data_IF_096993104749
#
_entry.id   IF_096993104749
#
_cell.length_a   1.000
_cell.length_b   1.000
_cell.length_c   1.000
_cell.angle_alpha   90.00
_cell.angle_beta   90.00
_cell.angle_gamma   90.00
#
_symmetry.space_group_name_H-M   'P 1'
#
loop_
_entity.id
_entity.type
_entity.pdbx_description
1 polymer ?
#
# COMPACT_ATOMS: atom_id res chain seq x y z
N UNK A 1 -13.04 16.41 -10.74
CA UNK A 1 -12.41 15.59 -11.33
C UNK A 1 -11.42 15.54 -10.00
N UNK A 2 -10.96 14.33 -10.25
CA UNK A 2 -9.54 13.66 -9.14
C UNK A 2 -8.55 13.40 -9.40
N UNK A 3 -7.33 14.43 -8.83
CA UNK A 3 -6.13 14.10 -9.41
C UNK A 3 -5.86 13.14 -7.99
N UNK A 4 -4.17 12.34 -8.63
CA UNK A 4 -3.98 11.70 -8.12
C UNK A 4 -2.11 11.92 -7.77
N UNK A 5 -1.69 12.06 -6.46
CA UNK A 5 -0.53 12.27 -6.07
C UNK A 5 0.23 10.67 -5.04
N UNK A 6 1.35 11.23 -4.90
CA UNK A 6 2.27 10.16 -3.99
C UNK A 6 1.81 11.25 -2.40
N UNK A 7 1.53 10.34 -1.55
CA UNK A 7 1.70 11.29 -0.10
C UNK A 7 2.67 11.17 0.23
N UNK A 8 3.79 10.78 -0.26
CA UNK A 8 5.21 11.55 -0.02
C UNK A 8 5.87 13.08 -0.91
N UNK A 9 4.63 13.27 -2.04
CA UNK A 9 5.26 13.78 -2.53
C UNK A 9 5.45 15.56 -2.12
N UNK A 10 4.82 15.58 -1.24
CA UNK A 10 4.78 17.33 -0.51
C UNK A 10 4.10 16.66 1.07
N UNK A 11 5.20 17.75 2.01
CA UNK A 11 4.48 17.89 3.61
C UNK A 11 3.06 18.54 3.61
N UNK A 12 2.15 17.33 4.52
CA UNK A 12 0.49 17.99 4.13
C UNK A 12 0.99 18.58 5.95
N UNK A 13 -0.41 19.24 6.28
CA UNK A 13 -1.14 19.52 7.52
C UNK A 13 -1.56 18.07 8.08
N UNK A 14 -0.76 18.10 9.61
CA UNK A 14 -0.89 16.80 10.12
C UNK A 14 -2.18 16.11 10.26
N UNK A 15 -3.06 17.78 11.15
CA UNK A 15 -4.48 17.25 11.36
C UNK A 15 -5.46 17.08 9.84
N UNK A 16 -4.95 17.03 9.03
CA UNK A 16 -6.03 16.93 7.35
C UNK A 16 -5.55 15.76 7.33
N UNK A 17 -4.24 14.95 7.55
CA UNK A 17 -4.35 13.77 7.18
C UNK A 17 -4.95 13.12 8.52
N UNK A 18 -4.67 13.35 9.53
CA UNK A 18 -4.77 12.14 10.76
C UNK A 18 -6.35 12.11 10.47
N UNK A 19 -7.64 13.26 10.24
CA UNK A 19 -8.88 12.88 9.96
C UNK A 19 -9.15 11.94 8.52
N UNK A 20 -8.27 11.96 7.82
CA UNK A 20 -8.58 11.18 6.30
C UNK A 20 -7.94 9.94 7.03
N UNK A 21 -6.71 9.73 7.70
CA UNK A 21 -6.22 8.33 7.50
C UNK A 21 -6.68 7.15 9.09
N UNK A 22 -7.71 8.36 10.19
CA UNK A 22 -8.59 7.11 11.18
C UNK A 22 -9.62 7.53 11.15
N UNK A 23 -9.89 7.79 10.00
CA UNK A 23 -11.63 7.40 9.85
C UNK A 23 -11.97 6.54 8.04
N UNK A 24 -11.63 4.88 8.52
CA UNK A 24 -11.89 4.39 7.32
C UNK A 24 -11.52 3.35 7.25
N UNK A 25 -10.71 3.07 7.91
CA UNK A 25 -9.55 1.93 7.74
C UNK A 25 -10.27 0.56 8.71
N UNK A 26 -10.58 -0.50 7.65
CA UNK A 26 -11.42 -1.86 8.42
C UNK A 26 -10.78 -2.15 9.39
N UNK A 27 -11.47 -2.43 10.36
CA UNK A 27 -10.65 -3.42 11.92
C UNK A 27 -9.98 -4.43 11.65
N UNK A 28 -10.22 -5.17 10.42
CA UNK A 28 -9.49 -6.34 10.38
C UNK A 28 -7.87 -6.24 9.31
N UNK A 29 -7.79 -5.38 9.10
CA UNK A 29 -6.43 -5.03 8.74
C UNK A 29 -5.37 -4.57 9.78
N UNK A 30 -5.88 -4.45 11.21
CA UNK A 30 -5.16 -3.98 12.08
C UNK A 30 -5.59 -5.12 13.30
N UNK A 31 -5.93 -5.94 13.26
CA UNK A 31 -6.46 -7.31 13.93
C UNK A 31 -6.11 -8.66 12.95
N UNK A 32 -5.12 -8.38 11.89
CA UNK A 32 -4.69 -9.84 11.29
C UNK A 32 -3.25 -10.06 11.69
N UNK A 33 -2.94 -10.84 13.02
CA UNK A 33 -1.92 -11.12 13.39
C UNK A 33 -1.37 -11.86 11.85
N UNK A 34 -1.50 -12.20 11.30
CA UNK A 34 -0.30 -13.18 10.16
C UNK A 34 -0.24 -11.66 9.36
N UNK A 35 -0.78 -10.62 9.30
CA UNK A 35 -0.33 -9.54 8.35
C UNK A 35 0.83 -9.04 9.25
N UNK A 36 0.67 -8.79 10.34
CA UNK A 36 1.06 -8.07 11.40
C UNK A 36 2.70 -7.66 10.85
N UNK A 37 3.51 -8.52 10.63
CA UNK A 37 4.85 -8.90 10.33
C UNK A 37 5.54 -8.46 9.32
N UNK A 38 4.57 -8.22 8.39
CA UNK A 38 4.74 -7.92 7.00
C UNK A 38 4.37 -6.37 6.56
N UNK A 39 3.38 -5.90 7.81
CA UNK A 39 3.56 -4.33 7.56
C UNK A 39 4.44 -3.26 7.44
N UNK A 40 4.97 -3.40 8.40
CA UNK A 40 6.21 -2.51 8.02
C UNK A 40 7.30 -2.43 7.32
N UNK A 41 7.78 -3.89 6.56
CA UNK A 41 8.55 -4.20 5.68
C UNK A 41 7.63 -3.90 4.18
N UNK A 42 6.53 -4.04 4.28
CA UNK A 42 5.45 -2.90 2.98
C UNK A 42 5.98 -1.71 2.97
N UNK A 43 5.59 -1.02 4.39
CA UNK A 43 6.05 0.44 4.43
C UNK A 43 6.97 1.18 4.21
N UNK A 44 7.83 0.16 4.40
CA UNK A 44 9.51 0.48 3.91
C UNK A 44 9.91 0.50 2.29
N UNK A 45 9.13 -0.62 2.14
CA UNK A 45 9.55 -1.21 0.52
C UNK A 45 9.02 -0.46 -0.60
N UNK A 46 7.38 -0.35 -0.59
CA UNK A 46 6.49 0.29 -1.00
C UNK A 46 5.87 1.37 -1.08
N UNK A 47 6.82 2.42 -0.09
CA UNK A 47 5.90 3.63 0.61
C UNK A 47 5.81 4.07 -0.76
N UNK A 48 6.36 4.27 -2.05
CA UNK A 48 6.39 5.07 -3.02
C UNK A 48 4.61 4.05 -4.12
N UNK A 49 4.40 3.27 -3.62
CA UNK A 49 2.78 3.12 -3.81
C UNK A 49 1.67 3.59 -2.86
N UNK A 50 2.25 4.60 -1.86
CA UNK A 50 1.29 5.39 -0.70
C UNK A 50 0.57 6.64 -1.87
N UNK A 51 -0.45 6.49 -2.17
CA UNK A 51 -1.08 7.59 -2.91
C UNK A 51 -2.62 8.00 -2.30
N UNK A 52 -2.58 9.84 -2.62
CA UNK A 52 -3.85 10.27 -2.13
C UNK A 52 -4.44 10.59 -3.51
N UNK A 53 -6.10 10.70 -3.16
CA UNK A 53 -7.01 11.20 -4.20
C UNK A 53 -7.11 12.68 -3.80
N UNK A 54 -6.64 13.96 -4.96
CA UNK A 54 -6.95 14.67 -4.38
C UNK A 54 -8.76 15.45 -4.92
N UNK A 55 -8.93 16.57 -4.60
CA UNK A 55 -10.29 17.24 -4.55
C UNK A 55 -9.45 18.63 -6.03
N UNK A 56 -10.81 19.02 -6.86
CA UNK A 56 -9.69 20.34 -7.72
C UNK A 56 -9.55 21.58 -7.18
N UNK A 57 -9.15 21.98 -5.53
CA UNK A 57 -9.02 22.06 -4.60
C UNK A 57 -7.43 22.13 -3.45
N UNK A 58 -6.71 20.89 -4.39
CA UNK A 58 -5.81 20.40 -4.05
C UNK A 58 -6.10 19.46 -2.49
N UNK A 59 -7.60 19.42 -1.78
CA UNK A 59 -7.79 18.71 -1.09
C UNK A 59 -7.68 17.49 -0.88
N UNK A 60 -7.43 16.79 0.25
CA UNK A 60 -7.12 15.09 0.22
C UNK A 60 -8.48 14.64 0.47
N UNK A 61 -8.72 13.59 -0.03
CA UNK A 61 -10.44 13.29 -0.58
C UNK A 61 -10.53 11.54 -0.32
N UNK A 62 -9.27 10.94 -0.50
CA UNK A 62 -9.19 9.78 -0.18
C UNK A 62 -7.54 9.07 0.26
N UNK A 63 -7.33 8.23 0.86
CA UNK A 63 -5.42 8.09 1.10
C UNK A 63 -6.20 6.17 0.32
N UNK A 64 -5.03 5.60 -0.06
CA UNK A 64 -4.46 4.17 -0.02
C UNK A 64 -3.05 3.74 -0.49
N UNK A 65 -2.92 2.53 -0.58
CA UNK A 65 -1.64 2.89 -0.40
C UNK A 65 -1.54 0.86 -1.53
N UNK A 66 -0.73 0.54 -2.26
CA UNK A 66 -0.79 -0.62 -3.05
C UNK A 66 0.26 -1.48 -2.62
N UNK A 67 0.75 -2.84 -3.07
CA UNK A 67 1.89 -3.43 -3.61
C UNK A 67 2.13 -3.80 -4.77
N UNK A 68 2.70 -4.34 -5.14
CA UNK A 68 3.57 -5.10 -6.30
C UNK A 68 2.99 -6.73 -6.05
N UNK A 69 2.32 -7.12 -7.01
CA UNK A 69 2.13 -8.91 -7.10
C UNK A 69 2.35 -9.52 -8.29
N UNK A 70 3.18 -10.18 -8.19
CA UNK A 70 3.81 -11.46 -9.19
C UNK A 70 2.60 -12.17 -9.77
N UNK A 71 1.53 -12.65 -10.78
CA UNK A 71 0.79 -12.92 -10.80
C UNK A 71 0.64 -13.84 -12.13
N UNK A 72 0.81 -15.06 -12.28
CA UNK A 72 0.76 -15.61 -13.52
C UNK A 72 -0.78 -15.52 -14.32
N UNK A 73 -1.84 -15.26 -14.34
CA UNK A 73 -3.23 -14.57 -14.59
C UNK A 73 -3.41 -16.16 -15.03
N UNK A 74 -3.66 -17.47 -13.69
CA UNK A 74 -3.93 -18.38 -13.48
C UNK A 74 -4.99 -18.22 -12.31
N UNK A 75 -5.89 -18.69 -12.10
CA UNK A 75 -7.04 -18.49 -10.96
C UNK A 75 -6.35 -18.98 -9.91
N UNK A 76 -5.84 -20.16 -10.12
CA UNK A 76 -4.35 -20.82 -8.78
C UNK A 76 -3.40 -19.99 -8.41
N UNK A 77 -2.52 -19.33 -9.67
CA UNK A 77 -2.27 -18.31 -8.95
C UNK A 77 -2.35 -16.76 -8.13
N UNK A 78 -3.77 -17.02 -7.69
CA UNK A 78 -3.91 -15.96 -7.14
C UNK A 78 -3.65 -15.88 -5.71
N UNK A 79 -3.34 -14.75 -4.95
CA UNK A 79 -3.35 -15.29 -3.13
C UNK A 79 -4.51 -15.62 -2.98
N UNK A 80 -4.44 -16.42 -1.59
CA UNK A 80 -5.26 -16.80 -0.98
C UNK A 80 -6.40 -16.17 0.01
N UNK A 81 -5.50 -14.61 0.02
CA UNK A 81 -6.51 -13.38 0.91
C UNK A 81 -5.42 -12.69 1.10
N UNK A 82 -5.99 -11.46 1.91
CA UNK A 82 -5.44 -9.98 2.63
C UNK A 82 -3.40 -10.75 2.85
N UNK A 83 -3.46 -11.45 3.79
CA UNK A 83 -2.36 -11.82 4.41
C UNK A 83 -1.41 -12.70 3.69
N UNK A 84 -2.06 -13.72 2.62
CA UNK A 84 -0.90 -14.16 1.40
C UNK A 84 -0.39 -13.06 0.66
N UNK A 85 -1.35 -11.83 0.33
CA UNK A 85 -0.39 -11.34 -0.52
C UNK A 85 0.72 -9.80 0.04
N UNK A 86 0.54 -9.80 1.06
CA UNK A 86 1.25 -8.98 1.86
C UNK A 86 2.84 -10.09 2.02
N UNK A 87 2.53 -11.25 2.03
CA UNK A 87 3.91 -11.91 2.08
C UNK A 87 4.33 -12.39 0.84
N UNK A 88 3.79 -12.72 -0.10
CA UNK A 88 3.62 -12.78 -1.54
C UNK A 88 4.63 -11.58 -2.15
N UNK A 89 3.93 -10.05 -2.02
CA UNK A 89 4.66 -9.33 -2.08
C UNK A 89 6.08 -8.56 -1.60
N UNK A 90 6.49 -8.94 -0.21
CA UNK A 90 7.72 -9.43 0.48
C UNK A 90 8.76 -10.08 -0.05
N UNK A 91 7.84 -11.83 0.31
CA UNK A 91 8.58 -12.23 -0.69
C UNK A 91 9.50 -12.33 -1.93
N UNK A 92 8.72 -12.32 -2.83
CA UNK A 92 8.36 -12.05 -4.56
C UNK A 92 9.57 -10.80 -4.66
N UNK A 93 9.38 -9.93 -4.15
CA UNK A 93 10.38 -8.71 -4.04
C UNK A 93 11.72 -9.14 -3.74
N UNK A 94 11.86 -9.66 -2.79
CA UNK A 94 13.54 -10.23 -2.26
C UNK A 94 14.03 -11.00 -3.56
N UNK A 95 13.48 -11.57 -4.29
CA UNK A 95 13.55 -12.39 -5.64
C UNK A 95 14.05 -11.69 -6.76
N UNK A 96 13.15 -10.83 -6.85
CA UNK A 96 13.44 -9.74 -8.06
C UNK A 96 14.28 -8.43 -7.84
N UNK A 97 14.42 -8.04 -6.82
CA UNK A 97 15.93 -7.15 -6.50
C UNK A 97 17.62 -8.15 -6.27
N UNK A 98 17.60 -9.35 -6.18
CA UNK A 98 18.81 -9.91 -6.59
C UNK A 98 19.00 -10.30 -7.78
N UNK A 99 18.08 -10.39 -8.82
CA UNK A 99 17.81 -10.59 -10.03
C UNK A 99 18.33 -9.70 -11.30
N UNK A 100 18.82 -8.24 -10.83
CA UNK A 100 18.63 -7.42 -11.97
C UNK A 100 20.50 -7.17 -11.91
N UNK A 101 20.57 -6.76 -13.18
CA UNK A 101 22.23 -6.71 -13.48
C UNK A 101 22.37 -5.51 -12.86
N UNK A 102 23.68 -5.09 -12.03
CA UNK A 102 24.36 -4.40 -11.49
C UNK A 102 24.47 -3.10 -12.58
#
# INVERSE_FOLDING_TARGET
MVALEKLSARSREPAQMSELLDTGWPSFISADRVAEPYLPVVRDRFGDYELLALDTHDGPVAAGWAIPLAWDSTLEGLPSGYSDSLRRAVDGTALSWNSRPR
#
